data_IF_827022357279
#
_entry.id   IF_827022357279
#
_cell.length_a   1.000
_cell.length_b   1.000
_cell.length_c   1.000
_cell.angle_alpha   90.00
_cell.angle_beta   90.00
_cell.angle_gamma   90.00
#
_symmetry.space_group_name_H-M   'P 1'
#
loop_
_entity.id
_entity.type
_entity.pdbx_description
1 polymer ?
#
# COMPACT_ATOMS: atom_id res chain seq x y z
N UNK A 1 5.02 -21.80 -15.18
CA UNK A 1 5.44 -21.22 -14.30
C UNK A 1 5.34 -21.74 -12.86
N UNK A 2 7.06 -22.24 -12.29
CA UNK A 2 7.68 -23.07 -11.10
C UNK A 2 8.12 -21.96 -10.43
N UNK A 3 7.90 -21.79 -9.26
CA UNK A 3 8.76 -21.30 -8.06
C UNK A 3 9.57 -21.68 -7.75
N UNK A 4 10.73 -21.38 -7.92
CA UNK A 4 11.95 -21.36 -6.86
C UNK A 4 11.47 -21.69 -5.51
N UNK A 5 12.56 -22.57 -4.54
CA UNK A 5 12.51 -22.99 -3.38
C UNK A 5 12.67 -21.58 -2.25
N UNK A 6 13.32 -20.88 -2.74
CA UNK A 6 14.30 -19.77 -2.52
C UNK A 6 12.22 -19.04 -2.27
N UNK A 7 12.24 -18.75 -3.50
CA UNK A 7 10.89 -17.86 -3.75
C UNK A 7 9.88 -18.30 -2.70
N UNK A 8 9.54 -19.72 -2.47
CA UNK A 8 8.44 -20.48 -1.50
C UNK A 8 8.76 -20.38 -0.05
N UNK A 9 10.56 -20.34 0.49
CA UNK A 9 10.60 -19.97 1.18
C UNK A 9 10.57 -18.79 2.14
N UNK A 10 10.69 -17.74 1.13
CA UNK A 10 10.53 -16.53 1.60
C UNK A 10 9.01 -16.08 1.48
N UNK A 11 8.48 -16.84 1.01
CA UNK A 11 6.57 -16.41 1.02
C UNK A 11 6.13 -17.12 2.03
N UNK A 12 6.76 -18.48 2.71
CA UNK A 12 6.32 -18.55 3.69
C UNK A 12 6.68 -17.90 4.97
N UNK A 13 7.91 -17.47 5.13
CA UNK A 13 8.60 -16.33 5.77
C UNK A 13 7.89 -15.41 6.08
N UNK A 14 7.32 -14.75 5.09
CA UNK A 14 6.41 -13.71 5.25
C UNK A 14 4.56 -14.06 5.79
N UNK A 15 4.43 -15.26 5.26
CA UNK A 15 2.65 -15.73 5.72
C UNK A 15 3.08 -15.76 7.70
N UNK A 16 3.92 -16.19 7.98
CA UNK A 16 4.58 -16.88 9.25
C UNK A 16 3.92 -15.18 10.28
N UNK A 17 4.89 -13.90 9.06
CA UNK A 17 4.28 -12.77 10.41
C UNK A 17 3.18 -12.28 11.07
N UNK A 18 2.17 -12.95 9.90
CA UNK A 18 0.72 -12.81 10.04
C UNK A 18 -0.39 -13.85 10.91
N UNK A 19 -0.17 -14.90 10.71
CA UNK A 19 -0.63 -16.29 11.08
C UNK A 19 -0.87 -16.00 12.41
N UNK A 20 -0.19 -15.59 13.48
CA UNK A 20 -0.49 -15.16 14.88
C UNK A 20 -0.01 -16.60 15.84
N UNK A 21 0.68 -17.46 15.80
CA UNK A 21 0.42 -18.72 15.69
C UNK A 21 -0.58 -19.76 15.70
N UNK A 22 -1.41 -19.65 14.39
CA UNK A 22 -2.80 -20.61 14.38
C UNK A 22 -2.02 -21.23 12.96
N UNK A 23 -2.48 -22.55 12.93
CA UNK A 23 -2.06 -23.94 11.96
C UNK A 23 -3.37 -23.88 11.45
N UNK A 24 -3.89 -24.30 9.92
CA UNK A 24 -4.37 -24.66 9.12
C UNK A 24 -5.47 -23.92 8.28
N UNK A 25 -6.51 -23.83 8.48
CA UNK A 25 -7.32 -23.10 7.80
C UNK A 25 -7.47 -21.59 8.35
N UNK A 26 -7.27 -21.30 9.95
CA UNK A 26 -7.40 -20.09 10.66
C UNK A 26 -6.18 -19.33 10.06
N UNK A 27 -5.00 -20.48 10.59
CA UNK A 27 -3.71 -19.58 10.14
C UNK A 27 -3.66 -19.48 8.76
N UNK A 28 -3.87 -20.18 7.45
CA UNK A 28 -4.18 -19.12 6.40
C UNK A 28 -5.01 -18.45 6.07
N UNK A 29 -5.95 -18.40 6.56
CA UNK A 29 -6.80 -16.93 6.54
C UNK A 29 -6.35 -15.64 6.92
N UNK A 30 -5.82 -15.84 8.78
CA UNK A 30 -4.93 -15.04 8.85
C UNK A 30 -3.99 -14.20 8.17
N UNK A 31 -2.96 -14.89 7.82
CA UNK A 31 -1.85 -14.78 6.92
C UNK A 31 -2.43 -14.00 5.16
N UNK A 32 -3.55 -14.20 4.41
CA UNK A 32 -4.06 -13.87 3.18
C UNK A 32 -4.66 -12.10 4.17
N UNK A 33 -5.18 -11.97 4.98
CA UNK A 33 -5.51 -10.83 5.29
C UNK A 33 -4.63 -9.55 5.50
N UNK A 34 -3.54 -10.56 6.12
CA UNK A 34 -2.96 -9.59 6.64
C UNK A 34 -1.72 -9.33 5.72
N UNK A 35 -1.66 -9.97 4.69
CA UNK A 35 -0.56 -9.85 3.45
C UNK A 35 -1.81 -8.81 2.22
N UNK A 36 -3.30 -9.04 2.69
CA UNK A 36 -3.80 -7.98 1.40
C UNK A 36 -3.83 -6.44 2.26
N UNK A 37 -4.02 -6.53 3.63
CA UNK A 37 -3.50 -5.50 4.45
C UNK A 37 -2.51 -4.36 4.13
N UNK A 38 -1.60 -5.60 4.16
CA UNK A 38 0.02 -4.50 3.55
C UNK A 38 0.29 -4.31 2.44
N UNK A 39 -0.18 -5.06 1.18
CA UNK A 39 -0.80 -4.26 -0.09
C UNK A 39 -1.62 -3.58 -0.12
N UNK A 40 -2.61 -2.97 0.61
CA UNK A 40 -3.54 -1.87 0.36
C UNK A 40 -2.83 -0.63 1.05
N UNK A 41 -1.95 -0.89 1.82
CA UNK A 41 -1.19 0.28 2.65
C UNK A 41 -0.04 0.41 1.55
N UNK A 42 0.89 -0.45 1.13
CA UNK A 42 1.69 -0.25 0.21
C UNK A 42 1.00 0.76 -0.97
N UNK A 43 0.03 -0.11 -1.56
CA UNK A 43 -0.93 1.15 -2.94
C UNK A 43 -1.13 2.51 -2.52
N UNK A 44 -1.62 2.44 -1.45
CA UNK A 44 -1.95 3.93 -1.06
C UNK A 44 -0.69 4.67 -0.55
N UNK A 45 0.24 4.27 -0.49
CA UNK A 45 1.68 5.17 -0.11
C UNK A 45 2.38 5.36 -1.39
N UNK A 46 2.38 4.38 -2.33
CA UNK A 46 2.51 4.47 -3.51
C UNK A 46 1.63 5.36 -4.35
N UNK A 47 0.72 5.59 -4.32
CA UNK A 47 -0.72 6.51 -4.87
C UNK A 47 -0.21 8.00 -4.25
N UNK A 48 -0.01 8.12 -3.07
CA UNK A 48 0.21 9.59 -2.20
C UNK A 48 1.54 10.18 -2.84
N UNK A 49 2.77 9.72 -2.88
CA UNK A 49 3.72 9.64 -3.57
C UNK A 49 3.06 10.54 -5.47
N UNK A 50 2.68 9.05 -5.69
CA UNK A 50 2.41 9.71 -7.01
C UNK A 50 1.70 11.50 -7.11
N UNK A 51 0.73 11.55 -6.15
CA UNK A 51 -0.04 12.81 -6.02
C UNK A 51 0.95 13.83 -5.86
N UNK A 52 1.99 13.40 -4.70
CA UNK A 52 2.99 14.66 -4.24
C UNK A 52 3.56 14.87 -5.59
N UNK A 53 4.50 13.93 -6.67
CA UNK A 53 5.28 14.40 -7.78
C UNK A 53 4.04 14.57 -8.85
N UNK A 54 2.92 14.23 -8.69
CA UNK A 54 2.10 15.63 -9.78
C UNK A 54 1.83 17.05 -9.61
N UNK A 55 1.71 17.18 -8.46
CA UNK A 55 1.43 18.02 -7.78
C UNK A 55 2.93 19.30 -8.26
N UNK A 56 3.78 18.52 -7.59
CA UNK A 56 5.47 19.69 -7.55
C UNK A 56 5.51 19.52 -9.36
N UNK A 57 5.24 18.85 -10.10
CA UNK A 57 5.29 19.09 -11.62
C UNK A 57 4.02 20.22 -12.17
N UNK A 58 3.39 20.82 -11.23
CA UNK A 58 2.55 22.03 -11.51
C UNK A 58 1.08 21.22 -11.74
N UNK A 59 0.64 20.07 -11.40
CA UNK A 59 -0.84 19.94 -11.42
C UNK A 59 -1.93 19.97 -10.81
N UNK A 60 -2.43 20.67 -10.70
CA UNK A 60 -3.43 21.60 -10.15
C UNK A 60 -4.44 20.30 -8.71
N UNK A 61 -4.52 20.82 -7.62
CA UNK A 61 -5.62 19.58 -6.51
C UNK A 61 -6.97 18.95 -7.40
N UNK A 62 -7.14 20.29 -8.07
CA UNK A 62 -8.54 19.98 -8.49
C UNK A 62 -8.36 18.33 -9.77
N UNK A 63 -6.99 18.75 -10.32
CA UNK A 63 -6.96 18.08 -11.72
C UNK A 63 -6.77 16.52 -11.15
N UNK A 64 -5.44 16.55 -9.75
CA UNK A 64 -5.41 15.56 -9.05
C UNK A 64 -6.58 14.77 -8.91
N UNK A 65 -7.47 15.56 -8.29
CA UNK A 65 -8.90 14.97 -7.28
C UNK A 65 -9.35 14.44 -8.50
N UNK A 66 -9.81 15.07 -9.60
CA UNK A 66 -10.68 14.10 -11.24
C UNK A 66 -10.29 12.93 -11.34
N UNK A 67 -8.91 12.81 -11.66
CA UNK A 67 -7.82 11.67 -12.05
C UNK A 67 -8.13 10.68 -11.02
N UNK A 68 -7.99 10.60 -9.55
CA UNK A 68 -7.35 9.78 -8.93
C UNK A 68 -9.18 9.69 -8.15
N UNK A 69 -9.86 10.12 -8.42
CA UNK A 69 -11.05 10.01 -7.69
C UNK A 69 -11.62 10.13 -6.35
N UNK A 70 -10.12 11.35 -5.79
CA UNK A 70 -10.43 11.36 -4.12
C UNK A 70 -10.91 12.75 -4.31
N UNK A 71 -11.56 13.33 -3.14
CA UNK A 71 -11.85 14.58 -3.26
C UNK A 71 -10.77 15.49 -2.44
N UNK A 72 -11.42 16.80 -2.93
CA UNK A 72 -9.98 17.87 -2.70
C UNK A 72 -9.41 17.98 -1.68
N UNK A 73 -10.27 17.62 -0.55
CA UNK A 73 -9.50 18.15 0.60
C UNK A 73 -8.55 16.99 0.81
N UNK A 74 -8.72 15.48 0.88
CA UNK A 74 -7.75 14.58 1.03
C UNK A 74 -6.50 14.87 0.13
N UNK A 75 -6.99 15.28 -0.92
CA UNK A 75 -5.54 15.62 -2.18
C UNK A 75 -4.80 16.76 -1.24
N UNK A 76 -4.99 17.73 -0.79
CA UNK A 76 -4.72 18.45 0.00
C UNK A 76 -3.85 18.03 1.32
N UNK A 77 -4.70 17.13 2.19
CA UNK A 77 -3.89 16.79 3.56
C UNK A 77 -2.58 15.87 2.71
N UNK A 78 -3.03 15.21 1.05
CA UNK A 78 -1.67 14.40 0.94
C UNK A 78 -0.42 15.21 0.49
N UNK A 79 -0.33 15.86 0.19
CA UNK A 79 0.46 17.45 -1.16
C UNK A 79 0.97 17.93 0.62
N UNK A 80 0.38 18.32 1.71
CA UNK A 80 0.59 18.81 2.67
C UNK A 80 1.34 17.93 3.54
N UNK A 81 1.18 16.90 4.14
CA UNK A 81 1.73 16.44 4.92
C UNK A 81 3.60 15.81 4.72
N UNK A 82 3.79 15.79 3.00
CA UNK A 82 5.27 16.08 2.41
C UNK A 82 5.88 17.53 3.04
N UNK A 83 5.24 18.83 3.43
CA UNK A 83 6.02 19.67 4.01
C UNK A 83 6.25 19.49 5.32
N UNK A 84 5.34 19.10 6.43
CA UNK A 84 6.01 18.69 8.05
C UNK A 84 7.10 18.27 8.15
N UNK A 85 8.05 17.38 7.08
CA UNK A 85 8.78 16.19 7.56
C UNK A 85 10.17 16.63 6.53
N UNK A 86 10.49 18.24 6.05
CA UNK A 86 11.26 18.64 5.75
C UNK A 86 11.50 19.97 6.70
#
# INVERSE_FOLDING_TARGET
>A
MSYSETEVLAAVGRMERYRAGQDGEIGAALAVVGLSSERTDKEAAIRDDMIRVAHSVGASLRQIADVTGLDRKTVSNIVESDKQDS
#
